data_IF_752313765662
#
_entry.id   IF_752313765662
#
_cell.length_a   1.000
_cell.length_b   1.000
_cell.length_c   1.000
_cell.angle_alpha   90.00
_cell.angle_beta   90.00
_cell.angle_gamma   90.00
#
_symmetry.space_group_name_H-M   'P 1'
#
loop_
_entity.id
_entity.type
_entity.pdbx_description
1 polymer ?
#
# COMPACT_ATOMS: atom_id res chain seq x y z
N UNK A 1 -1.15 -3.37 -11.27
CA UNK A 1 -2.21 -3.53 -11.96
C UNK A 1 -4.03 -3.77 -11.39
N UNK A 2 -4.61 -3.58 -11.43
CA UNK A 2 -5.96 -3.43 -11.20
C UNK A 2 -6.96 -4.52 -11.82
N UNK A 3 -7.73 -5.14 -10.74
CA UNK A 3 -8.91 -5.64 -11.39
C UNK A 3 -9.76 -5.16 -12.39
N UNK A 4 -9.86 -4.11 -12.18
CA UNK A 4 -10.50 -2.99 -12.97
C UNK A 4 -10.07 -2.61 -14.23
N UNK A 5 -8.70 -2.82 -14.55
CA UNK A 5 -8.03 -2.34 -15.50
C UNK A 5 -7.79 -3.97 -16.41
N UNK A 6 -8.11 -4.92 -15.73
CA UNK A 6 -7.72 -6.21 -16.45
C UNK A 6 -9.01 -6.64 -17.54
N UNK A 7 -10.48 -6.09 -16.43
CA UNK A 7 -11.30 -6.04 -17.16
C UNK A 7 -11.86 -5.19 -18.67
N UNK A 8 -11.08 -4.05 -18.00
CA UNK A 8 -11.30 -3.39 -19.30
C UNK A 8 -10.60 -3.39 -21.00
N UNK A 9 -9.22 -4.55 -20.66
CA UNK A 9 -8.53 -5.33 -21.75
C UNK A 9 -9.50 -5.98 -22.14
N UNK A 10 -10.81 -6.81 -21.25
CA UNK A 10 -11.37 -7.62 -22.04
C UNK A 10 -12.33 -6.64 -23.06
N UNK A 11 -12.03 -7.07 -24.75
CA UNK A 11 -13.21 -6.33 -25.65
C UNK A 11 -14.50 -7.06 -25.74
N UNK A 12 -14.45 -8.21 -25.34
CA UNK A 12 -15.83 -9.20 -25.78
C UNK A 12 -16.51 -9.04 -24.13
N UNK A 13 -17.85 -8.76 -24.37
CA UNK A 13 -18.96 -8.70 -23.85
C UNK A 13 -19.87 -9.58 -23.94
N UNK A 14 -19.76 -10.64 -24.85
CA UNK A 14 -20.39 -12.06 -25.16
C UNK A 14 -19.77 -12.56 -24.02
N UNK A 15 -18.87 -12.65 -24.11
CA UNK A 15 -17.24 -13.92 -23.75
C UNK A 15 -17.40 -13.34 -22.08
N UNK A 16 -17.35 -12.03 -21.40
CA UNK A 16 -17.92 -12.09 -20.03
C UNK A 16 -19.01 -12.77 -19.42
N UNK A 17 -20.03 -12.36 -20.16
CA UNK A 17 -21.46 -12.66 -19.94
C UNK A 17 -21.22 -14.63 -19.92
N UNK A 18 -21.00 -14.80 -20.70
CA UNK A 18 -20.79 -16.42 -20.75
C UNK A 18 -19.87 -17.12 -19.54
N UNK A 19 -19.36 -16.33 -19.14
CA UNK A 19 -17.81 -16.95 -18.07
C UNK A 19 -18.58 -16.74 -16.38
N UNK A 20 -19.77 -15.57 -16.25
CA UNK A 20 -20.31 -15.68 -15.08
C UNK A 20 -21.28 -14.28 -15.20
N UNK A 21 -22.62 -14.68 -14.87
CA UNK A 21 -23.12 -13.52 -14.26
C UNK A 21 -22.69 -12.48 -14.05
N UNK A 22 -22.00 -12.46 -12.92
CA UNK A 22 -21.73 -11.51 -11.98
C UNK A 22 -20.09 -11.07 -12.91
N UNK A 23 -19.98 -11.27 -13.22
CA UNK A 23 -18.67 -11.11 -14.14
C UNK A 23 -19.06 -10.32 -15.35
N UNK A 24 -20.05 -10.42 -15.83
CA UNK A 24 -20.74 -10.06 -17.02
C UNK A 24 -20.81 -8.50 -16.20
N UNK A 25 -21.36 -8.71 -15.28
CA UNK A 25 -22.01 -6.95 -14.54
C UNK A 25 -20.79 -6.81 -13.94
N UNK A 26 -19.80 -6.85 -13.86
CA UNK A 26 -18.27 -6.36 -13.14
C UNK A 26 -17.65 -5.92 -14.26
N UNK A 27 -17.45 -6.45 -15.86
CA UNK A 27 -17.10 -6.23 -16.80
C UNK A 27 -17.63 -5.02 -17.47
N UNK A 28 -19.44 -4.78 -17.24
CA UNK A 28 -19.97 -3.72 -17.68
C UNK A 28 -19.54 -2.76 -16.83
N UNK A 29 -19.90 -2.47 -15.73
CA UNK A 29 -19.65 -1.58 -14.95
C UNK A 29 -17.73 -0.90 -14.91
N UNK A 30 -16.83 -2.05 -15.22
CA UNK A 30 -15.76 -1.70 -15.42
C UNK A 30 -15.65 -0.93 -16.98
N UNK A 31 -16.15 -0.84 -18.20
CA UNK A 31 -16.32 -0.10 -19.08
C UNK A 31 -17.09 1.11 -19.48
N UNK A 32 -18.34 1.12 -18.74
CA UNK A 32 -19.00 1.95 -18.62
C UNK A 32 -18.32 3.29 -17.48
N UNK A 33 -17.59 2.75 -16.47
CA UNK A 33 -17.04 4.04 -16.09
C UNK A 33 -17.47 3.79 -14.30
N UNK A 34 -18.47 2.69 -14.24
CA UNK A 34 -19.17 2.85 -13.10
C UNK A 34 -18.04 2.44 -11.87
N UNK A 35 -17.40 3.43 -10.59
CA UNK A 35 -16.61 2.60 -9.97
C UNK A 35 -17.49 2.14 -8.80
N UNK A 36 -18.69 2.84 -8.81
CA UNK A 36 -19.83 2.78 -7.62
C UNK A 36 -19.86 1.18 -7.71
N UNK A 37 -20.67 0.92 -8.77
CA UNK A 37 -21.40 -0.14 -8.70
C UNK A 37 -20.30 -1.56 -8.83
N UNK A 38 -19.38 -1.10 -9.19
CA UNK A 38 -17.70 -2.26 -9.11
C UNK A 38 -17.88 -2.54 -8.16
N UNK A 39 -17.68 -1.43 -6.98
CA UNK A 39 -17.14 -1.70 -5.86
C UNK A 39 -18.01 -2.63 -5.00
N UNK A 40 -19.37 -2.60 -5.16
CA UNK A 40 -20.63 -2.93 -4.23
C UNK A 40 -20.63 -4.74 -4.97
N UNK A 41 -20.68 -4.88 -6.33
CA UNK A 41 -19.95 -6.40 -6.95
C UNK A 41 -19.00 -7.07 -6.51
N UNK A 42 -18.02 -6.23 -6.02
CA UNK A 42 -16.93 -6.61 -5.61
C UNK A 42 -17.25 -7.12 -3.99
N UNK A 43 -18.39 -7.09 -3.77
CA UNK A 43 -18.49 -7.01 -2.11
C UNK A 43 -18.41 -5.73 -1.06
N UNK A 44 -18.08 -4.90 -1.69
CA UNK A 44 -18.21 -3.85 -1.31
C UNK A 44 -16.48 -3.19 -0.69
N UNK A 45 -16.69 -1.94 0.08
CA UNK A 45 -15.11 -1.60 0.38
C UNK A 45 -14.91 -2.25 1.37
N UNK A 46 -15.17 -2.94 2.79
CA UNK A 46 -15.09 -3.51 4.20
C UNK A 46 -14.70 -5.09 3.39
N UNK A 47 -15.05 -5.18 2.18
CA UNK A 47 -14.96 -6.47 1.90
C UNK A 47 -13.64 -7.51 2.24
N UNK A 48 -13.65 -8.45 3.27
CA UNK A 48 -12.35 -9.38 3.30
C UNK A 48 -11.73 -10.06 1.66
N UNK A 49 -10.56 -10.14 2.15
CA UNK A 49 -9.86 -10.18 0.66
C UNK A 49 -10.10 -11.48 0.02
N UNK A 50 -10.49 -12.63 0.95
CA UNK A 50 -10.91 -13.67 0.74
C UNK A 50 -12.06 -14.03 0.06
N UNK A 51 -12.97 -13.46 0.26
CA UNK A 51 -14.40 -12.97 -0.86
C UNK A 51 -14.52 -11.93 -1.34
N UNK A 52 -13.60 -11.19 -2.07
CA UNK A 52 -13.42 -10.91 -3.42
C UNK A 52 -14.48 -11.45 -4.47
N UNK A 53 -15.14 -11.13 -5.14
CA UNK A 53 -15.68 -11.37 -6.70
C UNK A 53 -14.75 -11.54 -7.57
N UNK A 54 -13.65 -10.85 -7.73
CA UNK A 54 -12.44 -10.67 -8.63
C UNK A 54 -10.97 -11.04 -8.02
N UNK A 55 -10.32 -11.26 -8.94
CA UNK A 55 -8.78 -11.39 -8.27
C UNK A 55 -8.30 -11.49 -10.16
N UNK A 56 -6.79 -10.98 -9.50
CA UNK A 56 -5.52 -11.02 -10.67
C UNK A 56 -4.75 -12.35 -10.55
N UNK A 57 -4.78 -12.89 -11.65
CA UNK A 57 -4.24 -13.86 -12.08
C UNK A 57 -2.47 -14.12 -12.12
N UNK A 58 -1.89 -14.53 -11.52
CA UNK A 58 -0.61 -14.69 -11.96
C UNK A 58 -0.07 -16.09 -12.23
N UNK A 59 0.48 -15.46 -13.14
CA UNK A 59 1.43 -17.18 -14.00
C UNK A 59 2.82 -16.67 -13.76
N UNK A 60 3.49 -17.70 -13.39
CA UNK A 60 4.98 -17.79 -13.67
C UNK A 60 5.70 -17.63 -14.91
N UNK A 61 6.12 -16.89 -15.65
CA UNK A 61 6.90 -17.38 -16.91
C UNK A 61 7.87 -17.93 -17.04
N UNK A 62 7.73 -18.82 -18.12
CA UNK A 62 8.48 -20.07 -18.58
C UNK A 62 9.51 -19.92 -18.11
N UNK A 63 10.44 -18.55 -19.33
CA UNK A 63 11.88 -18.15 -19.05
C UNK A 63 12.15 -17.65 -17.85
N UNK A 64 13.05 -17.34 -16.85
CA UNK A 64 14.19 -17.38 -16.56
C UNK A 64 14.75 -16.08 -16.87
N UNK A 65 14.74 -15.04 -15.48
CA UNK A 65 15.82 -13.74 -15.70
C UNK A 65 17.18 -13.65 -16.11
N UNK A 66 17.59 -13.08 -16.83
CA UNK A 66 19.27 -13.17 -16.42
C UNK A 66 19.91 -13.77 -15.24
N UNK A 67 19.64 -13.31 -13.87
CA UNK A 67 19.32 -13.80 -12.84
C UNK A 67 19.30 -15.06 -12.34
N UNK A 68 18.78 -15.88 -13.49
CA UNK A 68 17.83 -17.46 -13.02
C UNK A 68 16.79 -17.33 -12.31
N UNK A 69 15.78 -16.15 -11.81
CA UNK A 69 14.97 -16.03 -11.44
C UNK A 69 13.53 -16.19 -12.11
N UNK A 70 12.73 -16.73 -11.58
CA UNK A 70 11.32 -16.98 -12.37
C UNK A 70 10.47 -15.66 -11.94
N UNK A 71 9.95 -14.87 -13.00
CA UNK A 71 8.94 -13.76 -12.75
C UNK A 71 7.29 -14.04 -12.40
N UNK A 72 6.72 -13.78 -11.74
CA UNK A 72 5.42 -13.83 -12.01
C UNK A 72 4.78 -12.47 -12.78
N UNK A 73 3.93 -13.12 -13.84
CA UNK A 73 3.61 -11.81 -14.71
C UNK A 73 1.67 -11.70 -14.24
N UNK A 74 0.94 -10.81 -14.66
CA UNK A 74 -0.41 -10.91 -14.46
C UNK A 74 -0.74 -12.02 -16.19
N UNK A 75 -1.56 -12.71 -15.73
CA UNK A 75 -1.99 -13.67 -17.41
C UNK A 75 -3.75 -13.44 -17.42
N UNK A 76 -4.38 -13.07 -16.37
CA UNK A 76 -6.09 -12.53 -16.45
C UNK A 76 -6.41 -12.52 -15.24
N UNK A 77 -7.30 -12.63 -15.18
CA UNK A 77 -8.32 -12.76 -13.74
C UNK A 77 -9.08 -14.35 -13.52
N UNK A 78 -9.54 -14.14 -12.18
CA UNK A 78 -10.12 -15.46 -11.83
C UNK A 78 -10.58 -15.08 -10.80
N UNK A 79 -11.73 -15.86 -10.83
CA UNK A 79 -13.23 -15.73 -9.44
C UNK A 79 -12.36 -17.07 -8.57
N UNK A 80 -12.39 -16.17 -7.20
CA UNK A 80 -11.67 -16.90 -6.39
C UNK A 80 -12.98 -18.29 -5.57
N UNK A 81 -14.17 -16.81 -5.63
CA UNK A 81 -15.49 -17.38 -4.99
C UNK A 81 -16.10 -18.68 -5.98
N UNK A 82 -15.70 -18.68 -6.70
CA UNK A 82 -16.60 -20.04 -7.77
C UNK A 82 -15.66 -20.97 -7.70
N UNK A 83 -15.91 -21.98 -9.04
CA UNK A 83 -15.27 -22.51 -9.31
C UNK A 83 -14.86 -22.76 -11.36
N UNK A 84 -15.23 -21.05 -11.27
CA UNK A 84 -14.96 -21.08 -12.85
C UNK A 84 -13.48 -20.95 -13.19
N UNK A 85 -13.56 -21.75 -14.22
CA UNK A 85 -12.23 -21.07 -15.14
C UNK A 85 -11.55 -19.69 -15.34
N UNK A 86 -9.90 -19.57 -15.08
CA UNK A 86 -9.30 -18.17 -15.09
C UNK A 86 -9.65 -17.67 -16.41
N UNK A 87 -9.60 -16.52 -16.54
CA UNK A 87 -9.92 -15.94 -17.87
C UNK A 87 -8.43 -14.99 -18.31
N UNK A 88 -8.23 -15.69 -19.57
CA UNK A 88 -7.22 -14.88 -20.46
C UNK A 88 -7.27 -13.29 -20.69
N UNK A 89 -6.73 -12.84 -20.01
CA UNK A 89 -6.47 -11.10 -20.57
C UNK A 89 -5.94 -10.39 -21.71
N UNK A 90 -4.88 -11.33 -21.37
CA UNK A 90 -3.16 -10.90 -21.62
C UNK A 90 -2.75 -11.76 -23.10
N UNK A 91 -3.11 -11.73 -24.25
CA UNK A 91 -2.83 -12.53 -25.31
C UNK A 91 -1.77 -12.19 -25.99
N UNK A 92 -1.11 -10.77 -25.96
CA UNK A 92 -0.06 -10.67 -26.55
C UNK A 92 1.44 -10.49 -25.50
N UNK A 93 2.31 -10.66 -25.94
CA UNK A 93 3.58 -10.66 -25.12
C UNK A 93 4.63 -10.00 -25.90
N UNK A 94 5.19 -9.18 -25.55
CA UNK A 94 6.31 -8.35 -25.99
C UNK A 94 7.49 -8.27 -25.65
N UNK A 95 8.78 -7.77 -26.52
CA UNK A 95 10.44 -8.12 -26.09
C UNK A 95 10.63 -6.94 -26.67
N UNK A 96 11.29 -6.18 -25.32
CA UNK A 96 11.79 -5.16 -26.14
C UNK A 96 13.40 -5.76 -26.96
N UNK A 97 13.31 -5.68 -28.29
CA UNK A 97 14.81 -5.71 -29.12
C UNK A 97 15.56 -4.70 -29.37
N UNK A 98 16.77 -5.03 -29.56
CA UNK A 98 17.61 -3.85 -30.18
C UNK A 98 17.66 -3.66 -31.42
N UNK A 99 17.09 -2.44 -31.75
CA UNK A 99 17.05 -2.46 -33.55
C UNK A 99 18.59 -2.18 -33.48
N UNK A 100 18.42 -3.12 -34.89
CA UNK A 100 20.07 -3.16 -35.47
C UNK A 100 20.07 -1.90 -36.29
N UNK A 101 21.08 -1.18 -36.86
CA UNK A 101 21.46 -0.42 -37.91
C UNK A 101 20.96 -1.15 -38.93
N UNK A 102 20.07 -0.47 -39.78
CA UNK A 102 19.97 -1.19 -41.30
C UNK A 102 21.76 -0.96 -41.68
N UNK A 103 22.55 -1.89 -42.21
CA UNK A 103 23.23 -1.74 -42.72
C UNK A 103 23.28 -1.03 -44.38
N UNK A 104 23.68 0.67 -43.95
CA UNK A 104 23.83 0.97 -45.55
C UNK A 104 25.58 0.87 -45.07
N UNK A 105 26.16 0.75 -46.25
CA UNK A 105 27.04 0.51 -47.34
C UNK A 105 27.47 2.19 -46.86
N UNK A 106 27.76 2.85 -46.26
CA UNK A 106 28.05 4.14 -46.05
C UNK A 106 29.12 4.92 -45.03
N UNK A 107 30.42 4.10 -44.87
CA UNK A 107 31.81 4.57 -44.70
C UNK A 107 31.60 5.81 -44.72
N UNK A 108 30.86 6.38 -43.10
CA UNK A 108 31.27 7.68 -42.88
C UNK A 108 31.33 7.59 -41.35
N UNK A 109 32.97 8.28 -40.79
CA UNK A 109 32.93 8.07 -39.48
C UNK A 109 32.96 9.26 -38.97
N UNK A 110 32.03 10.09 -38.38
CA UNK A 110 31.56 10.85 -37.92
C UNK A 110 30.05 11.21 -37.49
N UNK A 111 29.35 10.03 -36.46
CA UNK A 111 28.08 10.33 -35.85
C UNK A 111 28.64 11.52 -34.62
N UNK A 112 28.33 12.34 -34.65
CA UNK A 112 28.98 13.53 -33.72
C UNK A 112 26.99 13.65 -33.17
N UNK A 113 26.92 13.25 -32.29
CA UNK A 113 25.56 13.29 -31.14
C UNK A 113 25.36 14.28 -30.82
N UNK A 114 25.19 15.37 -32.04
CA UNK A 114 25.28 16.56 -31.36
C UNK A 114 23.43 16.39 -30.93
N UNK A 115 24.17 16.43 -29.29
CA UNK A 115 22.59 15.99 -28.61
C UNK A 115 21.63 17.31 -29.10
N UNK A 116 20.68 17.18 -29.50
CA UNK A 116 19.32 18.16 -29.43
C UNK A 116 19.31 17.82 -27.84
N UNK A 117 19.20 18.83 -26.98
CA UNK A 117 18.98 19.01 -25.78
C UNK A 117 17.87 18.11 -24.91
N UNK A 118 17.80 17.20 -24.82
CA UNK A 118 16.41 16.37 -24.58
C UNK A 118 16.35 16.52 -23.59
N UNK A 119 15.36 17.60 -23.14
CA UNK A 119 15.22 17.40 -21.31
C UNK A 119 15.20 16.11 -21.04
N UNK A 120 16.36 16.64 -19.98
CA UNK A 120 16.51 15.43 -18.93
C UNK A 120 15.03 14.88 -18.08
N UNK A 121 14.56 13.77 -18.62
CA UNK A 121 13.51 13.36 -17.71
C UNK A 121 13.93 12.88 -16.41
N UNK A 122 14.36 14.37 -15.88
CA UNK A 122 13.68 14.35 -14.15
C UNK A 122 12.95 14.19 -13.67
N UNK A 123 12.04 13.35 -13.13
CA UNK A 123 10.98 13.39 -12.50
C UNK A 123 9.98 14.49 -11.65
N UNK A 124 10.82 15.91 -12.12
CA UNK A 124 10.47 17.08 -10.97
C UNK A 124 10.19 17.79 -11.86
N UNK A 125 8.63 18.03 -12.65
CA UNK A 125 8.00 19.16 -12.12
C UNK A 125 7.72 20.85 -13.36
N UNK A 126 6.63 20.26 -14.61
CA UNK A 126 6.53 21.43 -14.78
C UNK A 126 5.62 22.35 -14.04
N UNK A 127 5.97 23.46 -13.23
CA UNK A 127 5.53 23.93 -12.97
C UNK A 127 5.39 25.34 -13.89
N UNK A 128 4.03 26.27 -14.03
CA UNK A 128 4.03 27.65 -14.99
C UNK A 128 4.66 28.36 -13.60
N UNK A 129 5.44 29.15 -13.92
CA UNK A 129 5.91 30.11 -12.67
C UNK A 129 4.28 31.01 -12.61
N UNK A 130 3.72 30.86 -11.19
CA UNK A 130 3.37 32.04 -10.55
C UNK A 130 4.21 32.95 -9.70
N UNK A 131 3.71 34.72 -10.28
CA UNK A 131 4.72 35.41 -9.77
C UNK A 131 3.90 35.50 -8.34
N UNK A 132 5.16 35.61 -7.61
CA UNK A 132 5.05 36.16 -5.81
C UNK A 132 4.50 37.56 -5.47
N UNK A 133 3.23 37.57 -5.31
CA UNK A 133 3.09 38.51 -4.49
C UNK A 133 3.63 38.54 -3.47
N UNK A 134 4.95 39.09 -2.83
CA UNK A 134 5.44 39.96 -1.58
C UNK A 134 4.57 40.88 -1.03
N UNK A 135 4.73 40.49 0.24
CA UNK A 135 4.30 41.63 1.33
C UNK A 135 2.69 41.50 1.67
N UNK A 136 2.27 41.38 2.73
CA UNK A 136 1.52 41.90 4.04
C UNK A 136 2.19 40.93 5.19
N UNK A 137 2.63 41.62 6.18
CA UNK A 137 3.00 41.57 7.65
C UNK A 137 2.73 40.41 8.25
N UNK A 138 3.76 40.15 9.15
CA UNK A 138 3.62 39.72 10.40
C UNK A 138 2.88 40.12 11.37
N UNK A 139 2.57 39.04 11.55
CA UNK A 139 1.99 39.02 12.95
C UNK A 139 2.37 37.95 14.15
N UNK A 140 2.77 38.59 15.21
CA UNK A 140 3.08 37.90 16.31
C UNK A 140 2.49 36.16 16.67
N UNK A 141 3.11 34.71 17.23
CA UNK A 141 2.20 33.79 17.58
C UNK A 141 1.52 34.43 18.89
N UNK A 142 0.19 33.46 18.68
CA UNK A 142 -0.54 33.42 19.81
C UNK A 142 -0.10 31.88 19.81
N UNK A 143 0.56 31.72 21.70
CA UNK A 143 0.89 30.21 21.88
C UNK A 143 -0.75 29.79 22.30
N UNK A 144 -1.18 28.28 22.03
CA UNK A 144 -2.21 27.88 22.69
C UNK A 144 -3.46 27.46 22.12
N UNK A 145 -3.51 27.69 20.43
CA UNK A 145 -4.49 26.47 19.06
C UNK A 145 -3.67 25.73 18.25
N UNK A 146 -4.07 24.51 18.51
CA UNK A 146 -3.62 23.58 17.64
C UNK A 146 -4.16 23.99 16.38
N UNK A 147 -1.94 24.15 15.64
CA UNK A 147 -2.02 24.69 14.23
C UNK A 147 -2.46 23.71 13.19
N UNK A 148 -3.67 24.21 12.67
CA UNK A 148 -4.46 23.46 11.49
C UNK A 148 -4.18 24.35 10.52
N UNK A 149 -2.86 23.48 9.77
CA UNK A 149 -2.01 24.06 8.38
C UNK A 149 -3.14 23.66 7.32
N UNK A 150 -3.24 24.51 6.36
CA UNK A 150 -4.06 24.54 5.70
C UNK A 150 -3.01 23.70 4.45
N UNK A 151 -3.07 22.39 3.88
CA UNK A 151 -2.05 21.46 3.63
C UNK A 151 -1.11 22.00 2.45
N UNK A 152 -1.74 23.02 1.56
CA UNK A 152 -1.56 23.61 0.06
C UNK A 152 -0.58 24.60 0.38
N UNK A 153 -0.93 25.13 1.66
CA UNK A 153 0.29 26.47 1.67
C UNK A 153 1.35 26.14 2.97
N UNK A 154 1.57 25.08 3.30
CA UNK A 154 2.62 24.21 4.31
C UNK A 154 4.12 24.58 3.13
N UNK A 155 5.05 25.10 4.08
CA UNK A 155 6.54 25.95 4.32
C UNK A 155 6.91 24.17 4.01
N UNK A 156 8.12 24.05 3.26
CA UNK A 156 9.01 23.37 3.91
C UNK A 156 9.54 22.85 5.31
N UNK A 157 9.81 23.95 5.48
CA UNK A 157 10.03 24.07 7.14
C UNK A 157 9.42 23.51 8.85
N UNK A 158 8.10 23.84 7.91
CA UNK A 158 7.03 23.56 8.75
C UNK A 158 6.46 22.12 8.24
N UNK A 159 6.81 21.61 7.26
CA UNK A 159 6.50 19.76 6.83
C UNK A 159 7.84 19.30 7.59
N UNK A 160 8.53 20.04 8.07
CA UNK A 160 9.75 19.01 8.44
C UNK A 160 9.69 18.93 9.79
N UNK A 161 9.19 20.42 10.45
CA UNK A 161 8.80 19.91 11.86
C UNK A 161 7.46 19.30 12.52
N UNK A 162 6.99 18.98 11.44
CA UNK A 162 5.41 18.15 11.54
C UNK A 162 5.67 16.45 10.98
N UNK A 163 6.78 16.32 10.65
CA UNK A 163 6.89 15.37 10.48
C UNK A 163 8.03 14.45 11.50
N UNK A 164 9.08 15.60 11.97
CA UNK A 164 9.73 15.49 13.36
C UNK A 164 8.68 15.12 14.18
N UNK A 165 7.70 15.91 14.62
CA UNK A 165 6.42 15.82 15.61
C UNK A 165 5.84 14.54 15.37
N UNK A 166 5.66 13.72 14.52
CA UNK A 166 4.85 12.81 14.50
C UNK A 166 5.63 11.66 14.50
N UNK A 167 6.91 11.79 13.93
CA UNK A 167 7.99 10.89 14.75
C UNK A 167 8.14 10.84 16.19
N UNK A 168 8.38 11.85 16.77
CA UNK A 168 8.24 12.06 18.57
C UNK A 168 7.09 11.25 18.68
N UNK A 169 5.63 11.60 18.34
CA UNK A 169 4.37 11.67 18.81
C UNK A 169 3.93 10.49 18.81
N UNK A 170 4.97 9.76 18.13
CA UNK A 170 5.17 7.91 17.92
C UNK A 170 6.33 7.46 18.50
N UNK A 171 6.19 7.24 20.18
CA UNK A 171 5.64 5.71 20.54
C UNK A 171 5.88 6.06 21.98
N UNK A 172 4.45 6.20 22.58
CA UNK A 172 4.06 5.87 24.01
C UNK A 172 3.94 4.30 23.63
N UNK A 173 5.18 3.53 23.72
CA UNK A 173 5.21 2.17 23.92
C UNK A 173 3.83 1.56 24.14
N UNK A 174 2.84 1.07 23.84
CA UNK A 174 1.71 0.57 24.48
C UNK A 174 2.55 -0.52 25.43
N UNK A 175 2.17 -0.64 26.68
CA UNK A 175 2.61 -1.14 28.06
C UNK A 175 2.05 -2.68 28.06
N UNK A 176 2.92 -4.04 27.66
CA UNK A 176 2.16 -5.04 27.67
C UNK A 176 0.89 -5.42 28.45
N UNK A 177 0.12 -6.31 28.22
CA UNK A 177 -0.93 -6.44 29.47
C UNK A 177 -0.49 -6.68 30.49
N UNK A 178 0.86 -7.36 30.63
CA UNK A 178 1.49 -8.22 31.62
C UNK A 178 2.17 -6.81 32.86
N UNK A 179 2.86 -5.78 31.71
CA UNK A 179 3.48 -4.95 32.55
C UNK A 179 2.64 -4.10 33.35
N UNK A 180 0.92 -4.07 32.52
CA UNK A 180 0.48 -3.68 33.38
C UNK A 180 -0.14 -3.98 35.06
N UNK A 181 -0.07 -5.03 34.55
CA UNK A 181 -0.95 -5.67 35.94
C UNK A 181 0.47 -5.69 36.87
N UNK A 182 1.67 -5.93 36.65
CA UNK A 182 2.94 -5.78 37.71
C UNK A 182 3.03 -4.46 37.88
N UNK A 183 2.78 -3.14 37.47
CA UNK A 183 2.37 -1.88 37.48
C UNK A 183 1.54 -1.46 38.94
N UNK A 184 0.27 -2.22 38.28
CA UNK A 184 -0.42 -2.37 39.78
C UNK A 184 -0.44 -2.95 40.79
N UNK A 185 -0.09 -3.88 40.84
CA UNK A 185 0.67 -5.17 41.89
C UNK A 185 2.05 -3.93 42.81
N UNK A 186 2.93 -3.58 42.07
CA UNK A 186 3.93 -2.71 42.63
C UNK A 186 3.33 -1.59 43.24
N UNK A 187 2.34 -0.35 42.70
CA UNK A 187 1.82 0.69 43.06
C UNK A 187 1.03 0.59 44.96
N UNK A 188 0.21 -1.15 44.69
CA UNK A 188 -0.21 -1.22 46.12
C UNK A 188 0.60 -1.68 46.58
N UNK A 189 1.58 -2.57 46.49
CA UNK A 189 2.89 -2.98 47.84
C UNK A 189 3.65 -1.54 47.99
N UNK A 190 3.64 -0.37 47.19
CA UNK A 190 4.50 1.12 47.49
C UNK A 190 3.49 1.65 48.41
N UNK A 191 2.26 1.20 48.83
CA UNK A 191 1.50 2.13 50.02
C UNK A 191 1.75 1.24 51.23
N UNK A 192 1.40 2.19 52.22
CA UNK A 192 0.96 1.34 53.45
C UNK A 192 -0.32 0.06 53.02
N UNK A 193 -0.42 -1.43 52.47
CA UNK A 193 -1.01 -2.09 52.39
C UNK A 193 -1.37 -2.89 53.41
N UNK A 194 -2.99 -3.10 53.63
CA UNK A 194 -3.88 -3.79 54.74
C UNK A 194 -3.47 -5.45 53.94
N UNK A 195 -3.74 -6.40 54.23
CA UNK A 195 -4.08 -7.79 54.31
C UNK A 195 -4.23 -8.12 52.93
N UNK A 196 -5.60 -7.63 52.59
CA UNK A 196 -6.52 -7.61 51.44
C UNK A 196 -5.77 -7.07 50.46
N UNK A 197 -5.45 -6.38 50.88
CA UNK A 197 -4.53 -5.76 49.28
C UNK A 197 -3.45 -6.05 48.65
N UNK A 198 -2.96 -6.48 49.98
CA UNK A 198 -1.32 -7.63 49.40
C UNK A 198 -1.90 -8.43 48.61
N UNK A 199 -3.39 -9.43 49.13
CA UNK A 199 -3.55 -10.53 48.27
C UNK A 199 -3.97 -10.04 47.31
N UNK A 200 -4.69 -8.72 46.97
CA UNK A 200 -4.81 -8.53 45.61
C UNK A 200 -3.72 -7.88 44.47
N UNK A 201 -2.62 -7.70 45.49
CA UNK A 201 -1.53 -7.20 44.50
C UNK A 201 -1.11 -8.81 44.28
N UNK A 202 -1.11 -9.79 45.19
CA UNK A 202 -0.41 -10.85 44.48
C UNK A 202 -1.04 -11.81 43.20
N UNK A 203 -2.72 -11.49 43.27
CA UNK A 203 -3.21 -12.00 42.21
C UNK A 203 -3.18 -11.22 40.76
N UNK A 204 -2.71 -10.07 41.19
CA UNK A 204 -2.28 -8.96 39.70
C UNK A 204 -0.91 -9.59 39.25
N UNK A 205 0.00 -10.26 40.21
CA UNK A 205 1.75 -10.68 39.95
C UNK A 205 1.69 -11.74 39.21
N UNK A 206 0.35 -12.54 39.93
CA UNK A 206 -0.08 -14.07 39.51
C UNK A 206 -0.48 -13.96 37.84
N UNK A 207 -1.37 -13.36 37.32
CA UNK A 207 -1.75 -12.76 36.08
C UNK A 207 -1.14 -12.04 35.31
N UNK A 208 -0.04 -11.43 35.62
CA UNK A 208 1.02 -10.95 34.91
C UNK A 208 1.59 -12.09 34.78
N UNK A 209 2.57 -12.88 35.25
CA UNK A 209 3.21 -14.27 34.98
C UNK A 209 2.66 -14.91 33.71
N UNK A 210 1.08 -15.40 33.89
CA UNK A 210 0.45 -16.17 33.50
C UNK A 210 0.76 -15.55 31.71
N UNK A 211 0.31 -14.22 31.59
CA UNK A 211 0.34 -13.50 30.16
C UNK A 211 1.19 -13.33 29.85
N UNK A 212 2.36 -13.55 30.35
CA UNK A 212 4.32 -13.27 29.40
C UNK A 212 4.58 -15.15 29.22
N UNK A 213 3.79 -15.95 30.07
CA UNK A 213 4.23 -17.35 29.11
C UNK A 213 3.04 -17.22 27.84
N UNK A 214 2.34 -17.01 28.08
CA UNK A 214 1.28 -17.24 26.59
C UNK A 214 1.28 -16.30 26.00
N UNK A 215 2.40 -15.49 25.94
CA UNK A 215 2.91 -14.47 24.83
C UNK A 215 4.43 -14.90 24.45
N UNK A 216 5.09 -15.63 25.32
CA UNK A 216 6.40 -16.22 24.80
C UNK A 216 5.99 -17.52 24.10
N UNK A 217 4.51 -18.35 24.07
CA UNK A 217 4.40 -19.60 23.38
C UNK A 217 3.74 -19.36 22.08
N UNK A 218 3.14 -18.07 22.17
CA UNK A 218 2.70 -17.19 20.82
C UNK A 218 3.73 -16.77 19.86
N UNK A 219 4.60 -16.12 20.47
CA UNK A 219 5.73 -16.02 19.44
C UNK A 219 6.65 -17.53 19.27
N UNK A 220 6.68 -18.21 20.00
CA UNK A 220 7.20 -19.56 19.11
C UNK A 220 6.66 -20.18 18.03
N UNK A 221 5.05 -20.57 18.24
CA UNK A 221 4.59 -20.77 17.30
C UNK A 221 4.59 -20.14 15.82
N UNK A 222 4.95 -18.97 15.51
CA UNK A 222 4.80 -18.15 14.82
C UNK A 222 6.11 -18.06 14.30
N UNK A 223 6.73 -18.86 14.26
CA UNK A 223 8.74 -19.22 14.12
C UNK A 223 8.59 -20.46 13.41
N UNK A 224 7.33 -20.64 13.01
CA UNK A 224 7.23 -22.58 12.89
C UNK A 224 6.57 -22.53 11.75
#
# INVERSE_FOLDING_TARGET
>A
MSVWRELRRLRNQELADKVSPVFGELHRAAHAGDWQGYITLQGGPFVSRAKLALRTWYQYKNEPTSYGQYRKAIKGLVMPVSSIPRVETRLHSYRIVKIKPKSSDRVDSGFDLQGASVPSWTRVNNYTEYEKCTNLRFSSPHEDEAEQYEIVQITRYQRKRLHQHLINYNLKRKMSPADKYELLANAITASECNESEKASAHSYMKLAFTLRQNENMKSKEKLK
#
